data_IF_997407842217
#
_entry.id   IF_997407842217
#
_cell.length_a   1.000
_cell.length_b   1.000
_cell.length_c   1.000
_cell.angle_alpha   90.00
_cell.angle_beta   90.00
_cell.angle_gamma   90.00
#
_symmetry.space_group_name_H-M   'P 1'
#
loop_
_entity.id
_entity.type
_entity.pdbx_description
1 polymer ?
#
# COMPACT_ATOMS: atom_id res chain seq x y z
N UNK A 1 0.18 -51.58 10.77
CA UNK A 1 -0.40 -50.65 10.31
C UNK A 1 0.14 -49.09 11.02
N UNK A 2 1.27 -48.50 10.77
CA UNK A 2 1.47 -47.45 11.54
C UNK A 2 2.11 -46.50 9.97
N UNK A 3 1.17 -45.48 9.28
CA UNK A 3 1.57 -44.33 9.14
C UNK A 3 1.58 -43.45 9.39
N UNK A 4 3.34 -42.76 9.26
CA UNK A 4 3.90 -41.71 10.21
C UNK A 4 2.89 -40.50 10.24
N UNK A 5 2.44 -39.83 11.42
CA UNK A 5 2.31 -38.50 11.41
C UNK A 5 2.76 -37.12 10.32
N UNK A 6 2.55 -37.51 9.70
CA UNK A 6 3.39 -36.01 8.33
C UNK A 6 2.43 -35.12 8.49
N UNK A 7 1.39 -34.93 9.27
CA UNK A 7 0.24 -33.61 9.42
C UNK A 7 0.75 -32.56 9.86
N UNK A 8 1.64 -33.31 10.97
CA UNK A 8 1.79 -32.38 12.60
C UNK A 8 2.82 -30.95 11.86
N UNK A 9 3.48 -31.68 11.15
CA UNK A 9 4.66 -30.39 11.13
C UNK A 9 4.57 -29.22 9.81
N UNK A 10 3.55 -29.37 9.26
CA UNK A 10 3.06 -28.68 7.88
C UNK A 10 1.48 -28.01 8.51
N UNK A 11 0.83 -28.43 9.59
CA UNK A 11 -0.21 -27.71 9.98
C UNK A 11 0.55 -26.96 11.12
N UNK A 12 1.49 -27.18 11.76
CA UNK A 12 2.52 -25.94 12.80
C UNK A 12 2.96 -25.31 12.02
N UNK A 13 3.77 -25.24 10.84
CA UNK A 13 4.05 -24.32 9.73
C UNK A 13 2.84 -23.22 8.94
N UNK A 14 1.66 -23.97 8.62
CA UNK A 14 0.78 -23.08 8.61
C UNK A 14 0.25 -22.03 9.27
N UNK A 15 0.13 -22.85 10.94
CA UNK A 15 -0.55 -21.67 12.28
C UNK A 15 0.81 -20.85 12.46
N UNK A 16 1.94 -21.47 12.12
CA UNK A 16 3.15 -20.26 12.56
C UNK A 16 3.19 -18.85 11.20
N UNK A 17 2.86 -19.42 10.42
CA UNK A 17 2.43 -18.38 9.50
C UNK A 17 1.46 -17.44 9.40
N UNK A 18 0.30 -17.65 9.30
CA UNK A 18 -0.88 -17.17 9.98
C UNK A 18 -1.07 -15.99 11.64
N UNK A 19 -0.04 -16.79 12.25
CA UNK A 19 0.18 -15.98 13.22
C UNK A 19 1.20 -14.72 13.01
N UNK A 20 2.65 -15.33 12.15
CA UNK A 20 3.39 -13.99 11.53
C UNK A 20 3.02 -13.09 11.03
N UNK A 21 1.76 -13.17 10.01
CA UNK A 21 1.23 -12.66 8.97
C UNK A 21 0.33 -11.45 9.48
N UNK A 22 -0.34 -11.70 10.61
CA UNK A 22 -1.58 -11.21 11.57
C UNK A 22 -0.29 -10.45 12.74
N UNK A 23 0.76 -10.69 13.11
CA UNK A 23 1.43 -10.37 13.77
C UNK A 23 1.99 -8.80 13.68
N UNK A 24 2.89 -9.27 12.47
CA UNK A 24 2.98 -8.21 11.67
C UNK A 24 2.17 -6.67 11.06
N UNK A 25 1.04 -7.38 11.13
CA UNK A 25 -0.01 -6.28 10.63
C UNK A 25 -0.37 -5.92 11.37
N UNK A 26 -0.34 -6.35 13.14
CA UNK A 26 -0.60 -5.49 13.76
C UNK A 26 0.62 -4.23 14.39
N UNK A 27 1.77 -5.16 14.13
CA UNK A 27 3.01 -4.14 14.40
C UNK A 27 2.45 -2.70 13.02
N UNK A 28 2.68 -2.75 12.07
CA UNK A 28 1.95 -1.76 11.34
C UNK A 28 0.99 -0.67 12.02
N UNK A 29 0.26 -0.80 12.42
CA UNK A 29 -0.83 -0.65 12.98
C UNK A 29 -0.58 0.48 13.99
N UNK A 30 0.52 -0.45 14.91
CA UNK A 30 1.25 -0.09 15.96
C UNK A 30 1.74 0.98 15.71
N UNK A 31 2.62 0.89 14.97
CA UNK A 31 3.74 2.19 14.28
C UNK A 31 3.23 3.14 13.62
N UNK A 32 2.14 3.29 13.15
CA UNK A 32 1.33 3.89 12.40
C UNK A 32 0.71 4.97 13.29
N UNK A 33 0.33 4.33 14.45
CA UNK A 33 -0.40 4.88 15.80
C UNK A 33 0.74 5.58 16.79
N UNK A 34 1.88 5.18 16.60
CA UNK A 34 2.62 5.95 17.12
C UNK A 34 3.72 6.93 17.25
N UNK A 35 3.80 6.76 14.95
CA UNK A 35 4.28 8.03 14.57
C UNK A 35 2.97 9.41 14.56
N UNK A 36 1.92 8.92 14.49
CA UNK A 36 1.06 10.42 15.09
C UNK A 36 0.87 10.35 16.59
N UNK A 37 1.04 9.87 17.37
CA UNK A 37 0.32 9.54 18.83
C UNK A 37 2.48 10.33 19.27
N UNK A 38 3.46 10.33 19.13
CA UNK A 38 4.35 10.30 19.93
C UNK A 38 5.65 10.96 18.89
N UNK A 39 5.05 11.61 17.66
CA UNK A 39 5.83 12.44 16.95
C UNK A 39 6.96 11.19 15.61
N UNK A 40 6.74 9.95 16.18
CA UNK A 40 8.24 9.08 15.95
C UNK A 40 7.95 9.10 14.22
N UNK A 41 9.21 8.20 13.86
CA UNK A 41 9.17 8.51 12.38
C UNK A 41 9.74 7.12 11.98
N UNK A 42 9.28 6.31 12.17
CA UNK A 42 9.64 4.92 12.04
C UNK A 42 8.52 4.35 10.98
N UNK A 43 9.62 3.25 10.28
CA UNK A 43 9.12 2.77 8.81
C UNK A 43 8.03 1.85 8.87
N UNK A 44 7.25 1.60 8.56
CA UNK A 44 6.43 0.54 8.64
C UNK A 44 6.94 -0.98 7.65
N UNK A 45 6.70 -2.24 8.66
CA UNK A 45 7.06 -2.98 8.24
C UNK A 45 6.14 -3.64 6.83
N UNK A 46 6.15 -3.31 5.81
CA UNK A 46 5.39 -3.77 5.10
C UNK A 46 5.95 -5.26 4.29
N UNK A 47 7.30 -5.20 4.33
CA UNK A 47 7.96 -6.23 3.69
C UNK A 47 7.47 -7.43 4.27
N UNK A 48 7.16 -7.26 5.47
CA UNK A 48 7.62 -8.94 6.56
C UNK A 48 6.55 -9.50 6.63
N UNK A 49 5.31 -9.07 5.71
CA UNK A 49 4.40 -10.69 5.24
C UNK A 49 3.94 -9.56 3.89
N UNK A 50 3.50 -11.03 3.65
CA UNK A 50 2.86 -10.79 2.39
C UNK A 50 1.44 -10.49 2.61
N UNK A 51 0.68 -10.35 3.29
CA UNK A 51 -0.51 -9.79 3.94
C UNK A 51 0.01 -8.14 3.96
N UNK A 52 1.03 -7.60 4.88
CA UNK A 52 1.23 -6.25 4.80
C UNK A 52 1.62 -5.70 3.57
N UNK A 53 2.79 -5.99 2.73
CA UNK A 53 2.70 -5.67 1.41
C UNK A 53 1.29 -5.67 0.65
N UNK A 54 0.44 -6.75 0.10
CA UNK A 54 -1.22 -6.67 -0.20
C UNK A 54 -1.41 -5.47 0.47
N UNK A 55 -1.46 -5.02 1.84
CA UNK A 55 -2.38 -4.13 2.35
C UNK A 55 -1.48 -2.35 2.47
N UNK A 56 -0.44 -2.73 1.89
CA UNK A 56 0.32 -1.38 1.87
C UNK A 56 -0.34 0.20 1.06
N UNK A 57 -1.51 -0.40 0.26
CA UNK A 57 -2.17 1.09 -0.05
C UNK A 57 -3.47 1.20 0.61
N UNK A 58 -3.59 0.38 1.38
CA UNK A 58 -4.92 0.91 2.79
C UNK A 58 -4.04 1.50 3.68
N UNK A 59 -2.61 1.62 3.93
CA UNK A 59 -2.36 2.06 5.07
C UNK A 59 -1.86 3.92 4.46
N UNK A 60 -1.28 3.60 2.85
CA UNK A 60 -1.00 5.11 2.53
C UNK A 60 -2.33 5.97 2.41
N UNK A 61 -3.74 5.06 2.58
CA UNK A 61 -4.69 6.19 2.39
C UNK A 61 -5.29 6.11 1.03
N UNK A 62 -5.01 4.95 0.16
CA UNK A 62 -5.33 4.54 -1.05
C UNK A 62 -6.70 3.64 -0.65
N UNK A 63 -8.08 3.73 -0.14
CA UNK A 63 -8.49 3.15 0.08
C UNK A 63 -9.51 3.42 1.71
N UNK A 64 -10.52 2.86 1.82
CA UNK A 64 -11.29 2.32 3.02
C UNK A 64 -10.87 1.21 4.10
N UNK A 65 -10.01 0.40 4.84
CA UNK A 65 -10.23 -0.38 5.80
C UNK A 65 -11.18 -0.49 6.95
N UNK A 66 -11.75 -1.68 7.22
CA UNK A 66 -12.50 -2.08 8.35
C UNK A 66 -12.09 -3.29 8.83
N UNK A 67 -11.99 -3.04 10.16
CA UNK A 67 -11.51 -4.13 11.28
C UNK A 67 -12.39 -4.57 12.02
N UNK A 68 -12.89 -6.17 11.91
CA UNK A 68 -14.20 -6.69 12.71
C UNK A 68 -13.63 -7.99 13.28
N UNK A 69 -13.80 -7.41 14.76
CA UNK A 69 -13.07 -8.44 15.68
C UNK A 69 -14.13 -9.43 16.36
N UNK A 70 -13.97 -11.02 16.30
CA UNK A 70 -14.37 -11.68 17.11
C UNK A 70 -13.81 -12.32 18.54
N UNK A 71 -15.23 -12.43 19.69
CA UNK A 71 -14.90 -12.81 20.44
C UNK A 71 -15.35 -13.85 21.17
N UNK A 72 -14.54 -14.59 21.54
CA UNK A 72 -15.09 -15.88 22.47
C UNK A 72 -14.95 -16.04 23.45
N UNK A 73 -16.24 -16.08 24.21
CA UNK A 73 -17.04 -16.18 25.72
C UNK A 73 -15.96 -16.73 26.32
N UNK A 74 -15.23 -17.96 26.06
CA UNK A 74 -14.76 -18.97 27.05
C UNK A 74 -13.94 -18.34 27.70
N UNK A 75 -13.96 -18.59 29.26
CA UNK A 75 -12.75 -18.02 30.44
C UNK A 75 -10.92 -18.42 29.51
N UNK A 76 -10.59 -19.58 28.92
CA UNK A 76 -10.16 -20.04 28.75
C UNK A 76 -8.70 -19.12 27.54
N UNK A 77 -9.87 -18.62 26.72
CA UNK A 77 -9.43 -17.58 25.85
C UNK A 77 -9.25 -16.02 25.97
N UNK A 78 -9.44 -15.81 27.46
CA UNK A 78 -9.83 -14.71 27.56
C UNK A 78 -8.88 -13.11 27.66
N UNK A 79 -7.79 -14.10 28.03
CA UNK A 79 -6.61 -13.17 27.71
C UNK A 79 -6.29 -12.75 25.84
N UNK A 80 -6.13 -13.94 25.11
CA UNK A 80 -6.25 -13.36 23.92
C UNK A 80 -7.73 -13.01 23.02
N UNK A 81 -8.28 -12.85 23.59
CA UNK A 81 -9.72 -11.86 23.17
C UNK A 81 -9.33 -10.37 23.86
N UNK A 82 -8.74 -10.07 25.08
CA UNK A 82 -8.36 -8.90 25.26
C UNK A 82 -7.47 -8.15 24.89
N UNK A 83 -6.54 -9.09 24.26
CA UNK A 83 -5.38 -8.77 22.97
C UNK A 83 -5.75 -7.97 21.84
N UNK A 84 -6.70 -8.89 21.92
CA UNK A 84 -7.62 -8.30 20.12
C UNK A 84 -8.19 -7.06 20.31
N UNK A 85 -8.77 -7.06 21.76
CA UNK A 85 -9.98 -5.80 22.29
C UNK A 85 -8.61 -4.32 22.12
N UNK A 86 -7.63 -4.34 22.76
CA UNK A 86 -6.72 -3.93 23.45
C UNK A 86 -6.10 -3.27 21.88
N UNK A 87 -5.54 -4.13 21.09
CA UNK A 87 -5.55 -3.75 19.56
C UNK A 87 -6.74 -3.00 18.66
N UNK A 88 -8.17 -3.32 18.74
CA UNK A 88 -9.01 -2.93 18.04
C UNK A 88 -9.28 -1.51 18.63
N UNK A 89 -9.24 -0.75 19.78
CA UNK A 89 -9.00 0.12 20.28
C UNK A 89 -7.72 1.25 19.50
N UNK A 90 -7.22 0.45 19.65
CA UNK A 90 -5.20 0.79 19.05
C UNK A 90 -5.73 1.41 17.48
N UNK A 91 -6.01 0.26 16.90
CA UNK A 91 -6.60 0.67 15.14
C UNK A 91 -7.68 1.48 14.97
N UNK A 92 -8.61 1.41 15.94
CA UNK A 92 -9.56 2.94 15.69
C UNK A 92 -8.97 4.19 16.25
N UNK A 93 -8.28 4.21 16.94
CA UNK A 93 -7.33 5.77 17.24
C UNK A 93 -6.69 6.42 16.14
N UNK A 94 -5.79 5.02 15.41
CA UNK A 94 -5.02 5.21 14.19
C UNK A 94 -5.82 5.74 12.71
N UNK A 95 -5.78 7.01 12.55
CA UNK A 95 -5.57 8.11 11.61
C UNK A 95 -4.91 7.79 10.22
N UNK A 96 -5.77 7.03 9.29
CA UNK A 96 -5.49 7.05 7.58
C UNK A 96 -6.04 7.86 7.23
N UNK A 97 -4.86 8.83 6.58
CA UNK A 97 -4.99 9.92 6.21
C UNK A 97 -5.47 9.79 4.34
N UNK A 98 -6.73 9.64 3.71
CA UNK A 98 -7.21 9.36 2.36
C UNK A 98 -6.49 10.28 1.42
N UNK A 99 -5.41 9.63 0.84
CA UNK A 99 -5.33 10.03 -0.81
C UNK A 99 -6.38 10.25 -1.50
N UNK A 100 -6.80 11.88 -2.18
CA UNK A 100 -7.51 12.65 -2.67
C UNK A 100 -6.95 12.15 -4.03
N UNK A 101 -7.36 10.98 -4.74
CA UNK A 101 -7.07 10.48 -6.53
C UNK A 101 -6.99 11.96 -7.31
N UNK A 102 -5.22 11.61 -8.08
CA UNK A 102 -5.50 13.03 -8.91
C UNK A 102 -6.42 12.52 -10.16
N UNK A 103 -7.61 13.94 -10.05
CA UNK A 103 -8.33 13.72 -11.27
C UNK A 103 -7.53 13.90 -12.84
N UNK A 104 -7.35 12.82 -12.85
CA UNK A 104 -6.97 12.71 -14.48
C UNK A 104 -7.90 13.75 -15.50
N UNK A 105 -8.16 14.96 -16.23
CA UNK A 105 -8.23 15.99 -16.78
C UNK A 105 -7.94 15.24 -17.84
N UNK A 106 -9.09 14.12 -18.73
CA UNK A 106 -8.81 13.92 -20.24
C UNK A 106 -9.33 15.12 -21.11
N UNK A 107 -8.27 15.45 -21.29
CA UNK A 107 -8.22 16.72 -22.02
C UNK A 107 -8.67 16.27 -23.57
N UNK A 108 -10.01 16.06 -24.06
CA UNK A 108 -10.62 15.37 -24.86
C UNK A 108 -10.30 16.91 -26.57
N UNK A 109 -9.63 16.84 -26.94
CA UNK A 109 -8.68 17.87 -27.69
C UNK A 109 -9.89 17.25 -29.22
N UNK A 110 -10.55 17.85 -29.56
CA UNK A 110 -11.85 18.15 -30.73
C UNK A 110 -10.88 18.86 -31.84
N UNK A 111 -9.94 18.61 -32.47
CA UNK A 111 -9.51 18.85 -33.78
C UNK A 111 -10.42 18.80 -35.11
N UNK A 112 -11.36 19.73 -35.21
CA UNK A 112 -12.10 19.85 -36.01
C UNK A 112 -11.51 20.64 -37.39
N UNK A 113 -10.57 20.37 -37.86
CA UNK A 113 -10.08 21.20 -39.30
C UNK A 113 -10.57 20.15 -40.46
N UNK A 114 -11.36 21.86 -41.17
CA UNK A 114 -12.22 21.00 -42.67
C UNK A 114 -11.21 21.49 -43.47
N UNK A 115 -11.30 20.77 -45.09
CA UNK A 115 -10.46 20.89 -46.27
C UNK A 115 -10.24 21.92 -46.84
N UNK A 116 -9.08 22.42 -47.52
CA UNK A 116 -8.49 23.31 -48.21
C UNK A 116 -7.56 22.96 -49.07
N UNK A 117 -7.72 22.82 -50.74
CA UNK A 117 -7.36 22.02 -51.47
C UNK A 117 -5.87 22.47 -52.35
N UNK A 118 -5.21 21.61 -52.48
CA UNK A 118 -3.96 21.68 -53.66
C UNK A 118 -3.53 23.33 -54.27
N UNK A 119 -1.84 23.36 -54.05
CA UNK A 119 -1.21 23.86 -54.79
C UNK A 119 0.09 22.82 -54.87
N UNK A 120 0.45 22.65 -56.31
CA UNK A 120 1.71 22.29 -56.98
C UNK A 120 3.21 22.26 -56.44
N UNK A 121 4.30 21.38 -55.93
CA UNK A 121 5.47 22.27 -56.32
C UNK A 121 6.85 21.55 -55.99
N UNK A 122 7.54 20.52 -56.99
CA UNK A 122 8.91 20.16 -57.15
C UNK A 122 10.07 19.35 -56.13
N UNK A 123 10.31 18.84 -56.09
CA UNK A 123 12.14 17.81 -56.19
C UNK A 123 12.81 18.10 -54.80
N UNK A 124 13.42 17.52 -53.92
CA UNK A 124 13.49 15.95 -54.22
C UNK A 124 14.47 14.96 -52.76
N UNK A 125 15.38 14.41 -53.16
CA UNK A 125 15.37 13.58 -52.02
C UNK A 125 16.66 13.61 -50.64
N UNK A 126 16.93 12.95 -49.64
CA UNK A 126 17.99 12.11 -48.83
C UNK A 126 18.26 13.30 -47.51
N UNK A 127 18.06 12.27 -46.32
CA UNK A 127 19.30 11.96 -45.16
C UNK A 127 19.36 13.44 -44.49
N UNK A 128 18.60 12.39 -42.93
CA UNK A 128 19.00 13.23 -41.75
C UNK A 128 18.57 12.88 -40.82
N UNK A 129 19.45 11.79 -40.15
CA UNK A 129 20.08 11.03 -38.71
C UNK A 129 19.26 11.33 -37.44
N UNK A 130 18.98 9.91 -36.81
CA UNK A 130 18.97 9.45 -34.98
C UNK A 130 17.72 10.47 -34.15
N UNK A 131 17.33 9.70 -33.48
CA UNK A 131 18.00 8.84 -32.26
C UNK A 131 16.23 8.34 -31.43
N UNK A 132 16.92 7.12 -31.19
CA UNK A 132 16.18 6.15 -30.10
C UNK A 132 15.68 7.04 -28.46
N UNK A 133 14.42 6.53 -28.14
CA UNK A 133 14.39 6.66 -26.95
C UNK A 133 13.74 5.86 -26.75
N UNK A 134 14.34 4.03 -26.02
CA UNK A 134 13.72 2.94 -25.78
C UNK A 134 13.10 3.52 -24.00
N UNK A 135 12.24 3.82 -23.94
CA UNK A 135 11.88 3.63 -21.94
C UNK A 135 11.77 2.41 -21.77
N UNK A 136 12.70 2.29 -20.71
CA UNK A 136 13.35 0.90 -20.23
C UNK A 136 12.13 1.17 -18.98
N UNK A 137 11.86 0.01 -18.59
CA UNK A 137 10.54 -0.30 -17.82
C UNK A 137 11.33 -0.39 -16.40
N UNK A 138 10.84 0.95 -16.09
CA UNK A 138 11.12 1.33 -14.14
C UNK A 138 10.75 0.04 -13.05
N UNK A 139 11.67 -0.77 -12.61
CA UNK A 139 11.17 -1.27 -11.59
C UNK A 139 10.76 -0.52 -10.48
N UNK A 140 9.80 -0.73 -10.26
CA UNK A 140 9.61 0.18 -8.83
C UNK A 140 9.98 -0.14 -7.47
N UNK A 141 10.67 0.71 -7.48
CA UNK A 141 11.84 1.14 -6.05
C UNK A 141 10.71 1.00 -5.07
N UNK A 142 10.25 0.26 -4.25
CA UNK A 142 9.32 0.30 -3.50
C UNK A 142 9.57 0.42 -2.14
N UNK A 143 10.17 1.79 -2.25
CA UNK A 143 10.48 2.66 -1.25
C UNK A 143 9.70 2.46 0.49
N UNK A 144 10.34 1.87 1.66
CA UNK A 144 9.76 2.26 3.04
C UNK A 144 9.25 3.68 3.06
N UNK A 145 8.14 4.28 3.10
CA UNK A 145 8.13 5.20 3.49
C UNK A 145 7.60 5.28 4.83
N UNK A 146 8.41 6.78 5.04
CA UNK A 146 7.89 7.59 6.61
C UNK A 146 6.56 8.13 6.68
N UNK A 147 5.43 7.37 7.18
CA UNK A 147 4.53 8.72 7.04
C UNK A 147 4.45 9.67 8.28
N UNK A 148 5.04 11.07 7.94
CA UNK A 148 5.36 11.97 8.75
C UNK A 148 3.85 12.77 8.35
N UNK A 149 3.40 12.83 9.79
CA UNK A 149 2.19 13.49 10.30
C UNK A 149 2.44 14.19 11.07
N UNK A 150 1.63 15.46 11.44
CA UNK A 150 1.85 16.58 12.49
C UNK A 150 0.51 15.86 13.09
N UNK A 151 0.41 17.25 14.34
CA UNK A 151 -0.54 16.75 15.36
C UNK A 151 -2.08 16.72 14.49
N UNK A 152 -2.62 17.76 13.54
CA UNK A 152 -3.60 17.53 12.62
C UNK A 152 -4.11 16.33 12.35
N UNK A 153 -3.01 15.50 12.03
CA UNK A 153 -2.65 14.39 11.03
C UNK A 153 -2.53 14.64 9.99
N UNK A 154 -2.00 16.14 9.14
CA UNK A 154 -1.88 16.23 7.80
C UNK A 154 -0.38 15.70 7.37
N UNK A 155 -0.18 15.15 6.20
CA UNK A 155 1.36 15.19 5.61
C UNK A 155 2.18 16.08 5.88
N UNK A 156 3.72 15.82 7.19
CA UNK A 156 4.56 17.00 6.90
C UNK A 156 5.23 17.18 5.72
N UNK A 157 5.13 18.10 5.27
CA UNK A 157 6.02 18.40 3.44
C UNK A 157 7.46 18.11 4.43
N UNK A 158 8.72 17.42 3.25
CA UNK A 158 9.73 17.03 4.04
C UNK A 158 10.53 17.82 3.43
N UNK A 159 10.45 19.02 2.97
CA UNK A 159 11.05 20.04 2.64
C UNK A 159 10.67 21.89 3.17
N UNK A 160 10.02 21.87 4.30
CA UNK A 160 9.51 22.66 4.86
C UNK A 160 10.31 22.75 6.35
#
# INVERSE_FOLDING_TARGET
GNEPSTGTGKQLAETCNINTSLMTFKDCIRVLNENQTAKKQMLLPYRNSVLTSIFRPFFIGRGRTIICCNVNPCATFISQTNDLLKFSALAQKTIIVPVEPAQKKVVLESKIKGPKRLGQGVRGPTIGKKKNHQTVDSEDVEEETAVAVDASGAPVDPNS
#
